data_IF_909431547263
#
_entry.id   IF_909431547263
#
_cell.length_a   1.000
_cell.length_b   1.000
_cell.length_c   1.000
_cell.angle_alpha   90.00
_cell.angle_beta   90.00
_cell.angle_gamma   90.00
#
_symmetry.space_group_name_H-M   'P 1'
#
loop_
_entity.id
_entity.type
_entity.pdbx_description
1 polymer ?
#
# COMPACT_ATOMS: atom_id res chain seq x y z
N UNK A 1 15.89 -11.55 -15.21
CA UNK A 1 15.81 -12.62 -14.09
C UNK A 1 16.34 -13.93 -14.23
N UNK A 2 16.96 -14.29 -14.08
CA UNK A 2 17.07 -16.10 -14.42
C UNK A 2 16.12 -16.97 -13.50
N UNK A 3 14.79 -15.90 -12.41
CA UNK A 3 14.07 -16.82 -11.75
C UNK A 3 14.63 -17.36 -9.83
N UNK A 4 15.61 -16.90 -9.89
CA UNK A 4 16.29 -16.39 -8.80
C UNK A 4 15.34 -15.45 -7.50
N UNK A 5 13.69 -15.01 -8.05
CA UNK A 5 13.57 -13.82 -6.95
C UNK A 5 12.86 -14.88 -5.83
N UNK A 6 12.92 -14.77 -5.06
CA UNK A 6 12.57 -15.16 -3.26
C UNK A 6 11.72 -14.03 -3.27
N UNK A 7 10.50 -14.29 -2.76
CA UNK A 7 8.70 -13.40 -1.86
C UNK A 7 9.17 -14.04 -0.32
N UNK A 8 9.02 -13.05 0.51
CA UNK A 8 9.14 -13.42 2.10
C UNK A 8 8.19 -12.65 2.59
N UNK A 9 6.96 -13.22 2.91
CA UNK A 9 5.93 -12.35 3.93
C UNK A 9 5.72 -13.29 5.25
N UNK A 10 5.72 -12.54 6.10
CA UNK A 10 5.73 -12.98 7.24
C UNK A 10 3.82 -13.20 7.95
N UNK A 11 2.94 -12.75 6.49
CA UNK A 11 1.60 -12.56 6.78
C UNK A 11 1.17 -13.26 6.31
N UNK A 12 -0.46 -14.09 6.38
CA UNK A 12 -1.20 -14.80 5.72
C UNK A 12 -1.10 -14.30 4.30
N UNK A 13 -1.17 -15.23 3.18
CA UNK A 13 -0.74 -14.77 1.84
C UNK A 13 -2.24 -14.46 1.22
N UNK A 14 -3.85 -14.61 2.35
CA UNK A 14 -4.78 -13.81 1.51
C UNK A 14 -5.06 -12.67 2.56
N UNK A 15 -3.96 -12.41 3.22
CA UNK A 15 -4.55 -10.75 3.55
C UNK A 15 -4.12 -9.50 2.68
N UNK A 16 -4.79 -9.00 2.79
CA UNK A 16 -4.76 -7.47 2.26
C UNK A 16 -3.74 -6.74 2.67
N UNK A 17 -3.51 -5.56 1.31
CA UNK A 17 -2.59 -4.79 2.51
C UNK A 17 -2.79 -3.64 3.60
N UNK A 18 -2.36 -3.71 4.29
CA UNK A 18 -2.43 -2.63 5.72
C UNK A 18 -1.64 -1.91 5.66
N UNK A 19 -0.95 -0.67 6.17
CA UNK A 19 -0.18 0.01 6.04
C UNK A 19 0.84 -0.40 7.93
N UNK A 20 0.32 -0.64 8.53
CA UNK A 20 0.76 -0.96 9.64
C UNK A 20 1.29 -2.07 9.47
N UNK A 21 1.06 -3.31 8.34
CA UNK A 21 1.86 -4.44 8.05
C UNK A 21 3.02 -3.87 6.89
N UNK A 22 2.93 -2.81 5.75
CA UNK A 22 3.92 -2.45 5.33
C UNK A 22 4.88 -2.14 6.32
N UNK A 23 4.78 -0.95 6.96
CA UNK A 23 5.57 -0.60 7.80
C UNK A 23 6.55 -1.41 8.96
N UNK A 24 5.90 -2.78 9.53
CA UNK A 24 6.52 -3.56 10.50
C UNK A 24 6.98 -4.42 9.54
N UNK A 25 7.00 -4.82 8.32
CA UNK A 25 7.59 -5.42 7.12
C UNK A 25 9.34 -4.86 7.19
N UNK A 26 9.66 -3.47 7.51
CA UNK A 26 10.60 -2.63 7.03
C UNK A 26 11.55 -3.66 8.46
N UNK A 27 11.38 -4.34 9.48
CA UNK A 27 12.17 -5.15 10.03
C UNK A 27 12.97 -5.97 9.70
N UNK A 28 12.16 -6.93 8.79
CA UNK A 28 12.50 -7.93 8.08
C UNK A 28 13.44 -7.76 6.92
N UNK A 29 13.86 -6.68 6.27
CA UNK A 29 14.33 -5.83 5.45
C UNK A 29 15.53 -5.74 5.82
N UNK A 30 15.52 -4.69 7.10
CA UNK A 30 17.21 -4.57 7.82
C UNK A 30 17.35 -5.81 8.90
N UNK A 31 16.80 -6.92 8.52
CA UNK A 31 17.59 -8.16 9.42
C UNK A 31 17.96 -8.92 8.55
N UNK A 32 17.51 -8.87 7.18
CA UNK A 32 18.37 -9.53 5.85
C UNK A 32 18.84 -9.10 5.17
N UNK A 33 19.49 -7.65 5.32
CA UNK A 33 20.28 -7.14 5.06
C UNK A 33 22.02 -7.17 5.24
N UNK A 34 22.83 -6.97 4.61
CA UNK A 34 24.36 -6.59 5.26
C UNK A 34 24.19 -4.98 5.30
N UNK A 35 23.72 -4.18 4.65
CA UNK A 35 23.69 -2.87 4.72
C UNK A 35 22.80 -2.49 4.26
N UNK A 36 22.00 -1.23 4.65
CA UNK A 36 21.07 -0.37 4.43
C UNK A 36 20.95 1.10 3.56
N UNK A 37 20.60 1.01 2.59
CA UNK A 37 20.94 2.69 1.76
C UNK A 37 19.82 3.30 1.73
N UNK A 38 19.60 4.50 2.10
CA UNK A 38 18.20 5.67 2.10
C UNK A 38 18.63 6.24 1.07
N UNK A 39 18.43 6.49 0.02
CA UNK A 39 18.15 7.22 -0.95
C UNK A 39 17.82 8.50 -1.18
N UNK A 40 16.21 8.31 -0.80
CA UNK A 40 15.81 9.19 -0.09
C UNK A 40 14.50 9.16 1.03
N UNK A 41 14.14 10.69 1.72
CA UNK A 41 13.45 10.11 2.80
C UNK A 41 12.62 11.75 3.09
N UNK A 42 11.38 11.52 3.66
CA UNK A 42 10.70 12.84 3.68
C UNK A 42 11.28 13.06 5.34
N UNK A 43 11.50 14.27 6.14
CA UNK A 43 11.53 14.74 7.31
C UNK A 43 10.08 14.24 8.09
N UNK A 44 10.28 13.63 8.98
CA UNK A 44 9.49 13.11 10.16
C UNK A 44 8.10 12.33 9.68
N UNK A 45 8.08 12.44 8.19
CA UNK A 45 6.99 11.11 8.06
C UNK A 45 7.33 9.93 6.78
N UNK A 46 6.11 9.31 6.65
CA UNK A 46 6.58 8.05 5.26
C UNK A 46 7.18 6.84 6.12
N UNK A 47 7.07 5.76 5.42
CA UNK A 47 7.46 4.81 5.73
C UNK A 47 9.14 4.34 5.69
N UNK A 48 9.92 5.30 4.86
CA UNK A 48 11.45 4.73 4.45
C UNK A 48 11.53 5.68 5.67
N UNK A 49 11.59 6.84 6.33
CA UNK A 49 11.52 7.53 7.05
C UNK A 49 11.62 7.15 8.82
N UNK A 50 10.42 6.50 8.91
CA UNK A 50 9.78 5.58 10.10
C UNK A 50 10.90 4.62 9.92
N UNK A 51 10.89 3.54 9.56
CA UNK A 51 11.83 2.59 9.24
C UNK A 51 13.63 3.04 9.07
N UNK A 52 13.85 3.77 8.73
CA UNK A 52 15.22 4.25 9.05
C UNK A 52 15.38 4.63 10.29
N UNK A 53 14.61 5.26 10.47
CA UNK A 53 14.53 5.90 11.83
C UNK A 53 14.90 5.22 13.52
N UNK A 54 13.90 3.69 13.11
CA UNK A 54 13.20 2.82 13.87
C UNK A 54 14.55 1.79 13.93
N UNK A 55 15.85 1.68 12.68
CA UNK A 55 16.89 1.31 12.91
C UNK A 55 18.34 1.83 13.25
N UNK A 56 18.41 3.00 13.35
CA UNK A 56 19.05 3.45 13.83
C UNK A 56 18.80 4.43 15.73
N UNK A 57 17.64 4.68 15.72
CA UNK A 57 17.13 4.76 17.37
C UNK A 57 17.36 3.26 18.33
N UNK A 58 16.40 2.09 17.84
CA UNK A 58 16.40 1.17 18.62
C UNK A 58 16.74 -0.31 17.78
N UNK A 59 16.75 -1.06 16.57
CA UNK A 59 17.50 -2.00 16.14
C UNK A 59 18.45 -2.10 15.82
N UNK A 60 19.40 -1.36 15.04
CA UNK A 60 21.00 -1.08 15.05
C UNK A 60 21.46 -2.59 14.47
N UNK A 61 20.32 -3.26 13.62
CA UNK A 61 20.74 -4.90 12.83
C UNK A 61 22.26 -4.67 12.09
N UNK A 62 22.07 -3.62 10.97
CA UNK A 62 22.88 -3.38 10.19
C UNK A 62 23.44 -1.78 9.99
N UNK A 63 24.84 -1.32 9.35
CA UNK A 63 24.85 -0.06 9.32
C UNK A 63 24.02 0.49 7.75
N UNK A 64 23.56 1.75 8.35
CA UNK A 64 22.38 2.35 7.44
C UNK A 64 23.07 3.72 7.02
N UNK A 65 23.23 3.74 5.49
CA UNK A 65 23.73 4.91 4.71
C UNK A 65 22.68 5.67 4.69
N UNK A 66 23.47 7.22 4.11
CA UNK A 66 22.27 7.71 3.27
C UNK A 66 23.30 8.41 2.34
N UNK A 67 22.28 8.70 1.00
CA UNK A 67 22.97 9.20 -0.55
C UNK A 67 23.66 10.20 0.04
N UNK A 68 24.90 10.54 -0.37
CA UNK A 68 25.77 11.69 -0.47
C UNK A 68 25.83 12.57 -1.80
N UNK A 69 25.68 12.25 -2.71
CA UNK A 69 25.35 12.79 -3.77
C UNK A 69 24.20 13.52 -3.93
N UNK A 70 24.52 14.68 -5.04
CA UNK A 70 22.85 15.45 -4.94
C UNK A 70 22.10 16.20 -4.32
N UNK A 71 20.92 16.85 -4.23
CA UNK A 71 20.47 17.60 -3.14
C UNK A 71 20.16 16.73 -2.29
N UNK A 72 20.47 17.24 -1.07
CA UNK A 72 20.24 16.51 0.15
C UNK A 72 19.56 17.08 0.88
N UNK A 73 17.47 16.56 0.95
CA UNK A 73 17.06 16.99 1.66
C UNK A 73 17.06 16.80 3.09
N UNK A 74 15.73 17.56 3.88
CA UNK A 74 15.70 17.60 5.17
C UNK A 74 15.94 16.54 5.88
N UNK A 75 15.04 15.29 4.99
CA UNK A 75 14.99 14.04 5.57
C UNK A 75 16.43 13.37 5.64
N UNK A 76 17.74 13.53 4.56
CA UNK A 76 18.20 12.74 4.66
C UNK A 76 19.14 13.47 5.47
N UNK A 77 19.34 14.93 5.52
CA UNK A 77 20.25 15.26 6.70
C UNK A 77 20.21 14.78 8.42
N UNK A 78 18.33 15.00 8.62
CA UNK A 78 18.13 14.56 9.82
C UNK A 78 18.58 13.22 10.10
N UNK A 79 18.72 12.43 9.27
CA UNK A 79 18.96 10.77 9.25
C UNK A 79 20.35 10.75 9.77
N UNK A 80 21.21 11.39 9.16
CA UNK A 80 22.71 11.73 9.55
C UNK A 80 23.25 12.46 11.04
N UNK A 81 22.29 13.50 11.21
CA UNK A 81 22.48 13.65 12.76
C UNK A 81 21.91 12.02 13.87
N UNK A 82 20.89 11.52 13.19
CA UNK A 82 20.97 10.23 14.04
C UNK A 82 21.63 9.27 13.77
N UNK A 83 22.98 9.21 13.74
CA UNK A 83 23.84 7.90 13.04
C UNK A 83 24.06 8.03 11.63
N UNK A 84 23.45 7.71 10.68
CA UNK A 84 23.30 7.58 9.56
C UNK A 84 24.89 7.94 8.83
N UNK A 85 25.31 6.93 8.41
CA UNK A 85 26.62 7.30 7.79
C UNK A 85 26.36 7.87 6.28
N UNK A 86 27.43 8.39 5.44
CA UNK A 86 27.31 8.96 4.13
C UNK A 86 27.78 8.10 3.58
N UNK A 87 26.97 7.20 2.37
CA UNK A 87 27.27 6.37 1.54
C UNK A 87 28.76 7.02 0.54
N UNK A 88 29.43 6.10 0.46
CA UNK A 88 30.49 6.14 0.06
C UNK A 88 30.87 6.28 -1.54
N UNK A 89 30.32 5.70 -1.99
CA UNK A 89 29.96 5.68 -3.46
C UNK A 89 30.59 4.61 -4.23
N UNK A 90 31.03 3.35 -3.95
CA UNK A 90 31.79 2.93 -4.23
C UNK A 90 31.38 2.37 -5.66
N UNK A 91 33.14 2.76 -6.70
CA UNK A 91 33.00 2.50 -8.01
C UNK A 91 33.69 0.56 -8.54
N UNK A 92 33.79 0.63 -7.23
CA UNK A 92 34.45 -1.14 -7.32
C UNK A 92 33.80 -2.21 -6.98
N UNK A 93 34.01 -3.46 -6.96
CA UNK A 93 33.41 -4.82 -6.36
C UNK A 93 34.06 -4.95 -4.84
N UNK A 94 35.60 -4.50 -4.95
CA UNK A 94 36.11 -4.35 -3.57
C UNK A 94 35.79 -3.44 -2.57
N UNK A 95 35.72 -2.33 -3.14
CA UNK A 95 35.11 -1.02 -2.38
C UNK A 95 34.15 -0.96 -1.78
N UNK A 96 32.64 -2.36 -2.75
CA UNK A 96 31.10 -2.25 -2.45
C UNK A 96 31.28 -2.96 -1.32
N UNK A 97 32.16 -4.04 -1.67
CA UNK A 97 32.31 -5.31 -0.46
C UNK A 97 32.65 -4.82 1.07
N UNK A 98 33.68 -4.08 0.94
CA UNK A 98 34.17 -3.38 2.19
C UNK A 98 33.56 -2.29 2.98
N UNK A 99 32.75 -1.38 1.61
CA UNK A 99 31.29 -0.92 2.51
C UNK A 99 30.43 -1.89 3.46
N UNK A 100 30.22 -3.04 2.82
CA UNK A 100 29.41 -3.71 2.93
C UNK A 100 29.62 -4.56 4.64
N UNK A 101 31.34 -4.81 4.41
CA UNK A 101 31.37 -5.18 5.82
C UNK A 101 32.09 -4.54 6.61
N UNK A 102 32.17 -3.16 6.30
CA UNK A 102 31.91 -2.06 7.28
C UNK A 102 31.75 -2.46 9.02
N UNK A 103 32.55 -2.49 9.80
CA UNK A 103 32.67 -3.22 11.33
C UNK A 103 31.63 -2.75 11.82
N UNK A 104 30.61 -3.96 12.35
CA UNK A 104 29.44 -3.36 12.89
C UNK A 104 30.18 -3.53 14.66
N UNK A 105 31.05 -2.46 14.82
CA UNK A 105 31.79 -2.43 16.14
C UNK A 105 31.06 -1.42 16.75
N UNK A 106 29.79 -0.94 16.55
CA UNK A 106 29.21 0.04 17.17
C UNK A 106 27.81 -0.84 17.72
N UNK A 107 27.53 -2.00 17.55
CA UNK A 107 26.54 -2.68 17.89
C UNK A 107 26.35 -4.56 18.27
N UNK A 108 27.34 -4.44 19.09
CA UNK A 108 27.93 -5.38 19.96
C UNK A 108 26.70 -5.40 21.51
N UNK A 109 26.94 -3.93 21.79
CA UNK A 109 26.11 -3.72 23.03
C UNK A 109 25.02 -3.91 23.02
N UNK A 110 24.19 -3.89 22.43
CA UNK A 110 22.31 -4.45 22.35
C UNK A 110 22.38 -5.76 21.84
N UNK A 111 22.96 -6.73 21.55
CA UNK A 111 22.55 -8.11 20.85
C UNK A 111 22.17 -8.40 22.63
N UNK A 112 21.13 -7.85 23.49
CA UNK A 112 20.12 -8.86 23.52
C UNK A 112 19.32 -9.69 23.09
N UNK A 113 20.10 -10.95 22.81
CA UNK A 113 19.33 -12.06 22.28
C UNK A 113 18.15 -11.98 23.09
N UNK A 114 17.13 -11.66 22.46
CA UNK A 114 15.47 -12.20 23.07
C UNK A 114 15.69 -13.47 22.25
N UNK A 115 15.53 -14.61 22.38
CA UNK A 115 15.73 -15.75 22.23
C UNK A 115 14.60 -16.05 21.65
N UNK A 116 14.71 -16.58 20.16
CA UNK A 116 13.54 -16.82 19.69
C UNK A 116 12.88 -17.79 20.51
N UNK A 117 12.16 -17.82 21.18
CA UNK A 117 11.10 -18.87 22.47
C UNK A 117 10.17 -19.14 21.37
N UNK A 118 10.26 -20.33 20.55
CA UNK A 118 9.56 -20.84 20.41
C UNK A 118 8.82 -22.13 21.57
N UNK A 119 8.69 -21.56 22.34
CA UNK A 119 7.81 -22.45 23.53
C UNK A 119 6.56 -22.30 22.98
N UNK A 120 6.75 -23.30 22.43
CA UNK A 120 5.36 -24.27 21.53
C UNK A 120 5.02 -25.12 22.99
N UNK A 121 4.26 -24.36 23.99
CA UNK A 121 3.93 -24.99 25.13
C UNK A 121 3.02 -25.86 24.19
N UNK A 122 3.11 -27.50 23.82
CA UNK A 122 2.77 -28.79 23.00
C UNK A 122 1.19 -28.67 23.40
N UNK A 123 0.34 -27.65 23.02
CA UNK A 123 -1.18 -27.84 22.74
C UNK A 123 -1.38 -28.29 21.67
N UNK A 124 -1.45 -29.74 21.33
CA UNK A 124 -1.95 -30.34 19.86
C UNK A 124 -2.60 -29.42 19.74
N UNK A 125 -2.73 -28.81 18.69
CA UNK A 125 -3.72 -27.90 17.44
C UNK A 125 -4.02 -29.37 16.49
N UNK A 126 -5.69 -28.77 16.91
CA UNK A 126 -6.23 -29.88 15.95
C UNK A 126 -5.92 -30.00 14.37
N UNK A 127 -5.87 -31.31 14.04
CA UNK A 127 -5.00 -31.79 13.10
C UNK A 127 -6.22 -31.32 11.83
N UNK A 128 -5.08 -29.92 11.16
CA UNK A 128 -5.64 -28.96 9.80
C UNK A 128 -6.27 -30.55 8.59
N UNK A 129 -7.28 -31.29 8.67
CA UNK A 129 -7.95 -32.06 7.58
C UNK A 129 -8.19 -31.29 6.34
N UNK A 130 -7.36 -30.40 6.00
CA UNK A 130 -7.33 -29.76 4.69
C UNK A 130 -7.86 -30.61 3.16
N UNK A 131 -8.68 -31.26 2.55
CA UNK A 131 -8.86 -31.98 1.64
C UNK A 131 -8.01 -31.60 0.78
N UNK A 132 -7.08 -32.43 0.32
CA UNK A 132 -5.74 -31.97 -0.45
C UNK A 132 -6.83 -32.32 -1.80
N UNK A 133 -7.12 -30.99 -2.56
CA UNK A 133 -7.63 -31.37 -4.15
C UNK A 133 -6.28 -31.31 -4.65
N UNK A 134 -5.85 -32.30 -5.70
CA UNK A 134 -4.73 -32.18 -6.31
C UNK A 134 -5.22 -31.19 -7.45
N UNK A 135 -4.03 -30.16 -8.17
CA UNK A 135 -3.99 -29.88 -8.77
C UNK A 135 -4.14 -29.91 -10.08
N UNK A 136 -4.85 -29.68 -11.29
CA UNK A 136 -5.16 -30.12 -12.72
C UNK A 136 -3.47 -29.78 -13.71
N UNK A 137 -3.37 -30.55 -14.44
CA UNK A 137 -2.00 -30.40 -14.91
C UNK A 137 -1.93 -29.26 -15.93
N UNK A 138 -0.55 -28.68 -16.16
CA UNK A 138 -0.44 -27.26 -16.59
C UNK A 138 -0.94 -27.37 -17.90
N UNK A 139 -1.43 -26.47 -18.46
CA UNK A 139 -1.83 -26.39 -19.84
C UNK A 139 -0.50 -25.15 -19.83
N UNK A 140 0.01 -24.79 -21.34
CA UNK A 140 0.93 -24.07 -21.69
C UNK A 140 -0.29 -23.26 -22.20
N UNK A 141 -0.15 -21.81 -21.73
CA UNK A 141 -0.88 -19.95 -22.28
C UNK A 141 0.14 -19.47 -22.86
N UNK A 142 0.28 -19.20 -23.99
CA UNK A 142 1.28 -18.30 -24.71
C UNK A 142 1.35 -17.13 -24.73
N UNK A 143 2.20 -16.16 -24.76
CA UNK A 143 2.76 -14.91 -24.42
C UNK A 143 1.86 -14.24 -25.16
N UNK A 144 0.89 -13.10 -24.90
CA UNK A 144 0.64 -12.02 -25.19
C UNK A 144 0.76 -10.62 -24.66
N UNK A 145 1.47 -10.12 -25.10
CA UNK A 145 1.71 -8.84 -24.46
C UNK A 145 0.22 -7.76 -24.90
N UNK A 146 -0.06 -7.30 -23.74
CA UNK A 146 -0.98 -5.78 -23.64
C UNK A 146 -1.62 -5.25 -22.53
N UNK A 147 -2.24 -4.29 -22.47
CA UNK A 147 -1.38 -3.27 -21.07
C UNK A 147 -1.86 -3.72 -19.49
N UNK A 148 -0.99 -4.16 -18.73
CA UNK A 148 -1.76 -3.82 -16.86
C UNK A 148 -2.46 -2.59 -16.65
N UNK A 149 -3.81 -2.46 -16.69
CA UNK A 149 -5.17 -1.53 -15.93
C UNK A 149 -5.73 -2.74 -15.34
N UNK A 150 -5.80 -2.17 -13.71
CA UNK A 150 -6.38 -2.75 -13.09
C UNK A 150 -8.13 -2.93 -12.56
N UNK A 151 -7.98 -4.35 -13.17
CA UNK A 151 -9.83 -4.77 -13.62
C UNK A 151 -10.33 -4.74 -11.93
N UNK A 152 -10.14 -5.07 -11.15
CA UNK A 152 -10.64 -5.64 -9.81
C UNK A 152 -11.13 -3.92 -9.59
N UNK A 153 -10.69 -2.89 -9.67
CA UNK A 153 -11.01 -1.52 -8.83
C UNK A 153 -12.08 -0.90 -9.60
N UNK A 154 -11.94 -1.04 -11.36
CA UNK A 154 -13.10 -0.50 -12.53
C UNK A 154 -14.51 -1.40 -11.93
N UNK A 155 -14.17 -2.44 -11.83
CA UNK A 155 -15.04 -3.71 -11.72
C UNK A 155 -15.94 -3.39 -10.11
N UNK A 156 -15.50 -3.16 -8.91
CA UNK A 156 -15.66 -2.56 -7.68
C UNK A 156 -16.56 -1.23 -8.19
N UNK A 157 -15.63 -0.50 -8.55
CA UNK A 157 -16.57 1.05 -9.07
C UNK A 157 -17.61 1.24 -10.10
N UNK A 158 -17.30 0.10 -10.69
CA UNK A 158 -19.04 -0.09 -11.56
C UNK A 158 -19.90 -0.31 -10.60
N UNK A 159 -20.03 -1.64 -9.83
CA UNK A 159 -21.08 -1.78 -9.23
C UNK A 159 -21.43 -0.81 -8.42
N UNK A 160 -20.63 0.06 -7.68
CA UNK A 160 -20.75 1.42 -6.70
C UNK A 160 -21.89 2.23 -7.73
N UNK A 161 -21.36 2.29 -9.20
CA UNK A 161 -21.74 3.46 -10.29
C UNK A 161 -23.34 2.91 -10.14
N UNK A 162 -23.55 1.80 -10.55
CA UNK A 162 -24.99 0.89 -10.88
C UNK A 162 -25.48 1.22 -9.56
N UNK A 163 -25.21 1.13 -8.51
CA UNK A 163 -26.39 1.41 -7.11
C UNK A 163 -26.44 2.95 -6.47
N UNK A 164 -25.56 3.91 -7.18
CA UNK A 164 -25.49 4.98 -7.29
C UNK A 164 -26.39 5.75 -8.37
N UNK A 165 -26.56 5.18 -9.31
CA UNK A 165 -28.02 5.34 -10.45
C UNK A 165 -29.94 4.97 -10.14
N UNK A 166 -29.48 3.88 -9.58
CA UNK A 166 -30.12 3.61 -8.15
C UNK A 166 -30.84 4.87 -7.52
N UNK A 167 -30.22 5.28 -6.87
CA UNK A 167 -30.67 6.38 -5.78
C UNK A 167 -31.44 7.31 -5.99
N UNK A 168 -32.97 7.31 -5.87
CA UNK A 168 -34.02 8.26 -5.75
C UNK A 168 -33.78 9.43 -5.46
N UNK A 169 -33.73 8.86 -3.70
CA UNK A 169 -33.44 10.28 -3.07
C UNK A 169 -32.25 10.74 -2.94
N UNK A 170 -32.65 12.27 -2.22
CA UNK A 170 -31.12 12.79 -1.85
C UNK A 170 -30.78 12.31 -0.91
N UNK A 171 -29.73 11.83 -0.29
CA UNK A 171 -29.10 11.32 0.84
C UNK A 171 -27.69 11.90 0.74
N UNK A 172 -27.78 12.19 2.54
CA UNK A 172 -26.22 12.94 3.18
C UNK A 172 -25.07 11.46 3.14
N UNK A 173 -24.07 11.77 2.84
CA UNK A 173 -22.60 11.08 3.03
C UNK A 173 -22.89 9.87 4.40
N UNK A 174 -23.12 10.48 5.10
CA UNK A 174 -23.55 9.59 6.24
C UNK A 174 -24.63 8.69 6.06
N UNK A 175 -25.54 8.79 5.54
CA UNK A 175 -26.66 8.10 4.96
C UNK A 175 -26.06 7.08 4.04
N UNK A 176 -25.38 7.68 3.18
CA UNK A 176 -24.92 6.18 1.77
C UNK A 176 -23.54 5.76 2.67
N UNK A 177 -23.02 6.05 3.69
CA UNK A 177 -22.32 5.50 4.24
C UNK A 177 -22.58 4.14 5.36
N UNK A 178 -23.50 4.23 5.63
CA UNK A 178 -24.34 3.44 6.56
C UNK A 178 -25.10 2.45 5.64
N UNK A 179 -25.61 3.03 4.38
CA UNK A 179 -26.81 1.87 3.59
C UNK A 179 -25.80 0.76 2.85
N UNK A 180 -24.66 1.84 2.31
CA UNK A 180 -23.72 1.00 1.44
C UNK A 180 -22.47 0.17 2.57
N UNK A 181 -22.78 0.06 3.56
CA UNK A 181 -22.00 -0.81 4.91
C UNK A 181 -20.47 -0.20 4.78
N UNK A 182 -20.37 0.87 3.92
CA UNK A 182 -18.56 1.39 3.39
C UNK A 182 -18.15 2.66 4.59
N UNK A 183 -16.99 2.40 4.57
CA UNK A 183 -16.56 3.44 5.39
C UNK A 183 -16.94 5.31 4.76
N UNK A 184 -16.67 6.04 5.60
CA UNK A 184 -16.81 7.64 4.98
C UNK A 184 -15.96 7.87 4.14
N UNK A 185 -14.80 7.57 4.78
CA UNK A 185 -13.95 7.99 3.79
C UNK A 185 -13.84 7.23 2.24
N UNK A 186 -14.16 6.15 2.30
CA UNK A 186 -14.35 5.45 1.40
C UNK A 186 -15.59 5.93 -0.01
N UNK A 187 -16.58 6.20 0.79
CA UNK A 187 -17.87 6.82 0.40
C UNK A 187 -17.39 8.15 -0.01
N UNK A 188 -16.93 9.03 0.59
CA UNK A 188 -16.24 10.12 0.31
C UNK A 188 -15.67 10.25 -0.94
N UNK A 189 -14.60 9.12 -1.42
CA UNK A 189 -13.65 9.33 -2.45
C UNK A 189 -14.41 8.87 -3.48
N UNK A 190 -15.50 7.88 -3.30
CA UNK A 190 -16.48 7.62 -4.63
C UNK A 190 -17.38 8.67 -5.00
N UNK A 191 -18.25 9.14 -3.76
CA UNK A 191 -19.00 10.59 -4.34
C UNK A 191 -18.25 11.60 -5.21
N UNK A 192 -16.60 11.68 -4.69
CA UNK A 192 -15.65 12.77 -6.28
C UNK A 192 -15.79 11.84 -7.28
N UNK A 193 -15.44 10.45 -7.39
CA UNK A 193 -15.52 9.73 -8.59
C UNK A 193 -16.49 10.38 -9.39
N UNK A 194 -18.23 10.09 -8.67
CA UNK A 194 -19.38 10.03 -9.28
C UNK A 194 -19.87 11.41 -9.88
N UNK A 195 -19.17 12.01 -9.16
CA UNK A 195 -19.40 13.58 -9.73
C UNK A 195 -18.60 14.14 -10.84
N UNK A 196 -17.21 13.79 -10.79
CA UNK A 196 -16.19 13.96 -11.86
C UNK A 196 -16.69 13.03 -13.45
N UNK A 197 -17.48 11.71 -13.23
CA UNK A 197 -18.14 11.02 -14.04
C UNK A 197 -19.48 11.66 -14.12
N UNK A 198 -20.01 12.32 -13.72
CA UNK A 198 -21.09 13.07 -14.01
C UNK A 198 -22.58 12.31 -13.99
N UNK A 199 -22.36 11.21 -12.53
CA UNK A 199 -23.18 9.90 -12.47
C UNK A 199 -24.51 10.50 -11.45
N UNK A 200 -23.65 11.40 -10.40
CA UNK A 200 -24.42 11.59 -9.33
C UNK A 200 -24.47 13.82 -9.09
N UNK A 201 -25.35 14.51 -8.61
CA UNK A 201 -25.57 15.83 -8.39
C UNK A 201 -25.24 15.82 -6.42
N UNK A 202 -24.55 17.38 -6.36
CA UNK A 202 -24.19 18.24 -4.91
C UNK A 202 -26.16 18.93 -5.13
N UNK A 203 -26.66 18.68 -4.32
CA UNK A 203 -27.78 19.80 -3.86
C UNK A 203 -28.14 19.81 -2.39
N UNK A 204 -28.28 21.57 -2.14
CA UNK A 204 -28.60 22.42 -0.76
C UNK A 204 -27.45 22.18 0.45
N UNK A 205 -27.81 23.32 1.46
CA UNK A 205 -27.56 22.83 2.47
C UNK A 205 -28.62 21.67 3.78
N UNK A 206 -28.11 21.05 4.50
CA UNK A 206 -26.99 20.15 4.30
C UNK A 206 -26.84 19.49 2.60
N UNK A 207 -25.46 19.28 2.63
CA UNK A 207 -25.14 18.74 1.18
C UNK A 207 -25.82 17.11 0.71
N UNK A 208 -26.34 17.26 0.03
CA UNK A 208 -26.91 15.83 -0.74
C UNK A 208 -26.85 15.55 -1.80
N UNK A 209 -26.86 13.94 -1.86
CA UNK A 209 -26.18 13.90 -2.96
C UNK A 209 -27.76 12.67 -3.74
N UNK A 210 -27.74 12.62 -5.36
CA UNK A 210 -28.78 12.49 -6.04
C UNK A 210 -28.18 12.30 -7.21
N UNK A 211 -28.67 10.89 -7.79
CA UNK A 211 -28.42 10.49 -9.33
C UNK A 211 -28.98 11.65 -9.86
N UNK A 212 -28.00 12.19 -11.29
CA UNK A 212 -28.78 12.77 -12.16
C UNK A 212 -29.86 12.05 -12.70
N UNK A 213 -30.91 12.41 -12.40
CA UNK A 213 -32.04 11.89 -13.71
C UNK A 213 -31.45 12.40 -15.55
N UNK A 214 -31.83 11.51 -15.80
CA UNK A 214 -31.42 11.95 -17.12
C UNK A 214 -33.05 12.25 -17.21
N UNK A 215 -32.98 13.79 -17.68
CA UNK A 215 -33.97 14.55 -18.12
C UNK A 215 -34.08 13.98 -19.11
N UNK A 216 -35.76 13.15 -19.54
CA UNK A 216 -36.76 12.86 -20.23
C UNK A 216 -36.20 14.21 -21.24
N UNK A 217 -35.65 14.18 -22.39
CA UNK A 217 -36.17 15.62 -23.35
C UNK A 217 -37.18 15.56 -23.54
N UNK A 218 -38.13 16.58 -22.23
CA UNK A 218 -39.57 16.82 -22.33
C UNK A 218 -39.91 18.11 -24.11
N UNK A 219 -40.01 16.89 -24.92
CA UNK A 219 -40.21 17.83 -26.13
C UNK A 219 -41.56 18.59 -26.13
N UNK A 220 -41.65 19.87 -26.05
CA UNK A 220 -42.62 20.57 -25.97
C UNK A 220 -43.50 20.17 -27.56
N UNK A 221 -44.88 19.63 -27.15
CA UNK A 221 -44.87 19.08 -28.14
C UNK A 221 -46.86 20.05 -27.76
N UNK A 222 -46.51 21.26 -27.42
CA UNK A 222 -47.46 22.15 -27.93
C UNK A 222 -47.26 23.54 -28.09
N UNK A 223 -47.13 23.63 -29.67
CA UNK A 223 -47.30 24.51 -30.23
C UNK A 223 -47.59 24.71 -31.54
N UNK A 224 -48.79 24.16 -32.03
CA UNK A 224 -49.16 24.36 -33.34
C UNK A 224 -50.96 24.80 -33.40
N UNK A 225 -51.70 25.31 -32.84
CA UNK A 225 -53.02 25.90 -32.99
C UNK A 225 -53.34 25.73 -34.24
N UNK A 226 -53.79 25.19 -34.38
CA UNK A 226 -55.23 25.27 -35.51
C UNK A 226 -56.27 26.70 -34.94
N UNK A 227 -56.35 27.44 -35.65
CA UNK A 227 -56.99 28.53 -36.70
C UNK A 227 -56.23 29.67 -36.78
#
# INVERSE_FOLDING_TARGET
MEGQLVLISPYDPAAGFNVGHAMQRNKLIYALADAALVVNADYNKGGTWAGAAEQLDKLRFVPLYVRSDGETGKGLEALRRKGALPWPNPVTPDELVQTLDAPADRFEEFREQVPLSFSGTGEAMPAYRGERKEPPPSASREETMAPSISYPAEFLFAAVKSLAEQMQAAKTEAEIAREWNVSKAQVKAWLKRLIEEGVIEKSGRPVRYRAVSSKAKQVSLFDKGIE
#
